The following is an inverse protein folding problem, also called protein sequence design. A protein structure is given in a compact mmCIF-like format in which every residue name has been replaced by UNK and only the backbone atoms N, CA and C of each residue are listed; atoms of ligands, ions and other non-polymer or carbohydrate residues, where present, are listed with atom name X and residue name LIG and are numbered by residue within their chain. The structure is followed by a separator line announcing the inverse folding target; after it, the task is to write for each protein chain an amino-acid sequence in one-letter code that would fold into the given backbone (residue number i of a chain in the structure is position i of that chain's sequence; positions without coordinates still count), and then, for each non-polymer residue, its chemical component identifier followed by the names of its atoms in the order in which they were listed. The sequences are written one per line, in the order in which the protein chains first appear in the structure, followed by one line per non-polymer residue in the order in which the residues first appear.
data_IF_660774159849
#
_entry.id   IF_660774159849
#
_cell.length_a   1.000
_cell.length_b   1.000
_cell.length_c   1.000
_cell.angle_alpha   90.00
_cell.angle_beta   90.00
_cell.angle_gamma   90.00
#
_symmetry.space_group_name_H-M   'P 1'
#
loop_
_entity.id
_entity.type
_entity.pdbx_description
1 polymer ?
#
# COMPACT_ATOMS: atom_id res chain seq x y z
N UNK A 1 26.81 -0.72 -16.08
CA UNK A 1 27.09 -2.02 -16.44
C UNK A 1 28.21 -2.62 -15.44
N UNK A 2 27.67 -3.50 -14.57
CA UNK A 2 28.50 -4.27 -13.40
C UNK A 2 28.80 -5.36 -13.96
N UNK A 3 29.80 -5.46 -13.87
CA UNK A 3 30.50 -7.16 -14.82
C UNK A 3 30.13 -8.20 -13.56
N UNK A 4 29.18 -9.16 -13.85
CA UNK A 4 28.70 -10.38 -13.17
C UNK A 4 30.00 -10.93 -13.10
N UNK A 5 30.77 -11.63 -12.47
CA UNK A 5 31.51 -12.32 -12.27
C UNK A 5 30.86 -13.70 -11.99
N UNK A 6 31.43 -14.84 -12.98
CA UNK A 6 30.79 -15.99 -13.07
C UNK A 6 31.10 -17.06 -11.60
N UNK A 7 31.18 -16.76 -10.70
CA UNK A 7 31.41 -17.67 -9.58
C UNK A 7 30.51 -18.07 -8.90
N UNK A 8 29.46 -19.10 -8.42
CA UNK A 8 28.91 -18.97 -7.64
C UNK A 8 28.98 -18.72 -6.49
N UNK A 9 28.23 -18.11 -6.06
CA UNK A 9 28.11 -17.24 -4.22
C UNK A 9 27.76 -18.23 -3.60
N UNK A 10 29.09 -17.64 -2.44
CA UNK A 10 28.96 -18.36 -1.51
C UNK A 10 27.78 -18.55 -0.89
N UNK A 11 27.71 -20.02 -0.23
CA UNK A 11 26.38 -19.98 0.76
C UNK A 11 26.41 -19.50 2.16
N UNK A 12 25.46 -18.36 2.28
CA UNK A 12 25.08 -17.73 3.61
C UNK A 12 24.33 -19.07 4.12
N UNK A 13 24.10 -18.57 5.75
CA UNK A 13 23.93 -19.41 6.50
C UNK A 13 22.53 -18.72 6.64
N UNK A 14 21.64 -17.82 6.33
CA UNK A 14 20.71 -17.50 7.05
C UNK A 14 19.78 -17.34 6.18
N UNK A 15 18.50 -18.26 7.01
CA UNK A 15 17.10 -18.83 6.10
C UNK A 15 16.26 -17.28 5.89
N UNK A 16 15.64 -17.36 4.37
CA UNK A 16 14.51 -15.92 4.10
C UNK A 16 13.25 -16.49 3.74
N UNK A 17 12.44 -16.11 4.35
CA UNK A 17 10.99 -16.72 3.48
C UNK A 17 10.92 -14.98 2.43
N UNK A 18 10.48 -15.59 1.13
CA UNK A 18 9.78 -14.28 0.38
C UNK A 18 8.72 -14.32 0.54
N UNK A 19 7.53 -13.60 0.36
CA UNK A 19 6.47 -13.14 0.75
C UNK A 19 6.00 -13.09 -1.33
N UNK A 20 5.07 -14.26 -1.43
CA UNK A 20 5.65 -14.54 -2.98
C UNK A 20 3.60 -13.83 -2.99
N UNK A 21 3.46 -12.41 -3.97
CA UNK A 21 2.10 -12.48 -4.10
C UNK A 21 1.33 -12.67 -5.41
N UNK A 22 2.51 -13.27 -6.31
CA UNK A 22 1.87 -13.71 -7.84
C UNK A 22 2.66 -12.71 -8.74
N UNK A 23 3.63 -11.72 -8.07
CA UNK A 23 3.02 -10.69 -8.59
C UNK A 23 5.39 -10.58 -9.17
N UNK A 24 5.52 -9.72 -10.54
CA UNK A 24 6.62 -9.96 -10.64
C UNK A 24 7.53 -9.23 -9.67
N UNK A 25 7.45 -8.82 -8.49
CA UNK A 25 8.38 -7.36 -7.81
C UNK A 25 9.19 -8.58 -6.61
N UNK A 26 7.69 -9.32 -6.20
CA UNK A 26 8.26 -10.57 -5.54
C UNK A 26 9.32 -11.95 -5.87
N UNK A 27 9.16 -12.14 -7.16
CA UNK A 27 9.27 -13.08 -8.23
C UNK A 27 10.93 -12.68 -7.88
N UNK A 28 11.47 -11.15 -8.88
CA UNK A 28 12.84 -10.92 -8.60
C UNK A 28 13.23 -10.98 -7.00
N UNK A 29 12.67 -10.88 -6.53
CA UNK A 29 12.89 -10.15 -5.08
C UNK A 29 13.76 -11.95 -4.53
N UNK A 30 12.93 -13.13 -4.67
CA UNK A 30 13.11 -14.35 -4.20
C UNK A 30 14.70 -14.73 -5.24
N UNK A 31 14.74 -14.50 -6.59
CA UNK A 31 15.66 -14.47 -7.36
C UNK A 31 16.86 -14.00 -7.13
N UNK A 32 16.95 -12.57 -6.59
CA UNK A 32 18.09 -11.73 -6.19
C UNK A 32 18.76 -12.50 -4.96
N UNK A 33 18.08 -12.92 -4.29
CA UNK A 33 18.21 -13.38 -2.84
C UNK A 33 18.95 -14.85 -2.94
N UNK A 34 18.26 -15.78 -3.90
CA UNK A 34 18.76 -17.04 -4.25
C UNK A 34 20.42 -16.49 -4.93
N UNK A 35 20.34 -15.65 -5.74
CA UNK A 35 21.92 -15.12 -6.15
C UNK A 35 22.83 -14.88 -5.30
N UNK A 36 22.02 -14.08 -4.47
CA UNK A 36 23.25 -13.52 -3.20
C UNK A 36 23.78 -14.31 -1.99
N UNK A 37 23.16 -16.15 -2.34
CA UNK A 37 23.37 -17.54 -1.59
C UNK A 37 22.63 -17.76 -0.54
N UNK A 38 21.36 -17.11 -0.27
CA UNK A 38 20.49 -17.04 0.88
C UNK A 38 19.91 -18.66 0.31
N UNK A 39 19.45 -18.95 1.21
CA UNK A 39 18.80 -20.07 2.06
C UNK A 39 17.47 -19.53 1.41
N UNK A 40 16.82 -19.82 0.45
CA UNK A 40 15.35 -18.76 -0.25
C UNK A 40 14.01 -20.02 -0.13
N UNK A 41 12.85 -19.72 0.26
CA UNK A 41 11.74 -20.12 0.23
C UNK A 41 10.45 -19.48 0.11
N UNK A 42 9.87 -19.57 -1.04
CA UNK A 42 8.40 -18.34 -0.56
C UNK A 42 7.14 -18.99 0.35
N UNK A 43 6.67 -18.07 0.55
CA UNK A 43 5.27 -18.26 1.10
C UNK A 43 4.23 -17.40 0.06
N UNK A 44 3.19 -17.51 0.07
CA UNK A 44 1.84 -17.25 -0.74
C UNK A 44 0.76 -16.96 1.03
N UNK A 45 0.45 -15.55 0.63
CA UNK A 45 -0.66 -15.19 2.10
C UNK A 45 -1.59 -15.21 1.70
N UNK A 46 -2.62 -16.07 1.29
CA UNK A 46 -4.49 -15.52 1.70
C UNK A 46 -4.68 -14.49 2.88
N UNK A 47 -5.09 -13.31 2.10
CA UNK A 47 -6.04 -12.86 3.48
C UNK A 47 -7.28 -12.30 3.53
N UNK A 48 -7.99 -12.71 2.54
CA UNK A 48 -9.40 -12.72 2.14
C UNK A 48 -10.20 -13.69 1.85
N UNK A 49 -10.95 -14.04 1.96
CA UNK A 49 -12.15 -15.34 1.36
C UNK A 49 -12.91 -14.78 1.06
N UNK A 50 -13.83 -13.71 1.43
CA UNK A 50 -14.89 -13.09 0.65
C UNK A 50 -15.32 -13.39 -0.18
N UNK A 51 -14.38 -13.21 -1.41
CA UNK A 51 -14.65 -13.49 -2.95
C UNK A 51 -14.82 -15.04 -3.44
N UNK A 52 -14.43 -16.02 -2.45
CA UNK A 52 -13.97 -17.22 -2.83
C UNK A 52 -14.90 -17.57 -3.11
N UNK A 53 -14.94 -18.63 -4.49
CA UNK A 53 -16.07 -19.18 -5.31
C UNK A 53 -17.05 -17.56 -6.23
N UNK A 54 -16.25 -17.02 -6.14
CA UNK A 54 -16.84 -15.49 -7.48
C UNK A 54 -15.66 -15.22 -8.53
N UNK A 55 -16.40 -14.62 -9.56
CA UNK A 55 -15.76 -14.63 -10.29
C UNK A 55 -14.39 -13.47 -9.98
N UNK A 56 -14.10 -12.87 -8.98
CA UNK A 56 -13.70 -12.15 -8.26
C UNK A 56 -12.38 -12.76 -7.90
N UNK A 57 -12.13 -13.93 -7.86
CA UNK A 57 -11.03 -14.79 -6.97
C UNK A 57 -9.94 -14.87 -7.78
N UNK A 58 -9.52 -13.82 -7.43
CA UNK A 58 -7.81 -13.09 -8.14
C UNK A 58 -6.49 -14.75 -7.54
N UNK A 59 -7.08 -14.93 -6.50
CA UNK A 59 -6.41 -15.60 -5.44
C UNK A 59 -5.53 -16.98 -5.72
N UNK A 60 -6.28 -17.37 -6.68
CA UNK A 60 -5.89 -19.10 -7.22
C UNK A 60 -5.08 -18.50 -8.49
N UNK A 61 -5.42 -18.01 -9.02
CA UNK A 61 -4.44 -17.55 -10.14
C UNK A 61 -3.04 -16.78 -9.51
N UNK A 62 -2.95 -15.84 -8.64
CA UNK A 62 -1.73 -15.46 -7.96
C UNK A 62 -1.24 -17.06 -7.19
N UNK A 63 -1.89 -17.63 -6.87
CA UNK A 63 -0.97 -18.74 -6.71
C UNK A 63 -0.36 -19.01 -6.99
N UNK A 64 -1.21 -20.16 -8.31
CA UNK A 64 -0.52 -20.35 -9.47
C UNK A 64 0.86 -20.12 -10.47
N UNK A 65 0.46 -18.65 -10.19
CA UNK A 65 1.69 -17.53 -10.85
C UNK A 65 2.97 -17.46 -9.74
N UNK A 66 2.96 -17.48 -8.45
CA UNK A 66 3.25 -17.91 -7.33
C UNK A 66 4.24 -19.23 -7.56
N UNK A 67 3.55 -20.25 -7.42
CA UNK A 67 3.65 -21.94 -7.65
C UNK A 67 5.15 -21.94 -8.97
N UNK A 68 4.57 -21.40 -10.04
CA UNK A 68 5.38 -21.43 -11.73
C UNK A 68 6.17 -20.72 -11.29
N UNK A 69 6.63 -19.12 -10.41
CA UNK A 69 8.11 -19.12 -10.36
C UNK A 69 8.83 -19.55 -9.46
N UNK A 70 8.10 -20.25 -8.08
CA UNK A 70 8.78 -21.00 -7.49
C UNK A 70 9.19 -22.10 -8.15
N UNK A 71 8.66 -22.87 -8.92
CA UNK A 71 8.98 -23.98 -9.60
C UNK A 71 10.44 -23.78 -10.46
N UNK A 72 10.17 -22.72 -10.84
CA UNK A 72 11.28 -22.27 -12.06
C UNK A 72 12.62 -22.22 -11.13
N UNK A 73 12.68 -21.35 -10.05
CA UNK A 73 13.74 -20.94 -9.48
C UNK A 73 14.45 -21.95 -8.28
N UNK A 74 13.80 -23.16 -8.10
CA UNK A 74 14.22 -24.15 -7.36
C UNK A 74 13.48 -24.40 -6.12
N UNK A 75 12.55 -23.29 -5.72
CA UNK A 75 12.13 -22.45 -3.85
C UNK A 75 10.70 -23.64 -3.53
N UNK A 76 11.09 -24.01 -2.33
CA UNK A 76 9.46 -24.46 -1.79
C UNK A 76 8.86 -23.18 -1.76
N UNK A 77 7.30 -23.28 -2.35
CA UNK A 77 6.47 -22.31 -1.82
C UNK A 77 5.51 -23.08 -0.61
N UNK A 78 5.45 -22.28 0.34
CA UNK A 78 4.27 -22.64 1.35
C UNK A 78 3.11 -21.41 1.04
N UNK A 79 2.22 -21.75 1.52
CA UNK A 79 0.97 -21.33 2.24
C UNK A 79 0.61 -21.22 3.45
N UNK A 80 0.10 -19.65 3.52
CA UNK A 80 -0.67 -19.30 5.02
C UNK A 80 -1.94 -18.89 4.80
N UNK A 81 -3.36 -19.12 5.73
CA UNK A 81 -4.25 -18.24 5.66
C UNK A 81 -3.98 -16.74 7.02
N UNK A 82 -4.21 -15.81 6.48
CA UNK A 82 -4.50 -14.69 7.61
C UNK A 82 -5.56 -13.48 7.51
N UNK A 83 -6.58 -14.38 6.73
CA UNK A 83 -7.80 -13.70 6.51
C UNK A 83 -8.59 -13.09 7.61
N UNK A 84 -8.38 -13.84 8.77
CA UNK A 84 -8.95 -14.02 10.21
C UNK A 84 -8.17 -12.70 10.69
N UNK A 85 -6.91 -12.34 10.86
CA UNK A 85 -6.20 -11.48 11.00
C UNK A 85 -6.34 -10.24 10.25
N UNK A 86 -6.51 -10.23 9.15
CA UNK A 86 -6.89 -8.89 8.21
C UNK A 86 -7.89 -8.92 8.34
N UNK A 87 -8.76 -9.37 9.00
CA UNK A 87 -10.26 -8.63 8.99
C UNK A 87 -10.25 -7.63 10.36
N UNK A 88 -9.96 -8.58 11.29
CA UNK A 88 -9.77 -7.88 12.74
C UNK A 88 -9.05 -6.84 12.80
N UNK A 89 -7.86 -7.04 12.47
CA UNK A 89 -6.66 -6.10 12.26
C UNK A 89 -6.46 -4.82 11.59
N UNK A 90 -7.28 -5.00 10.18
CA UNK A 90 -7.25 -4.13 9.05
C UNK A 90 -8.51 -3.29 8.80
N UNK A 91 -9.11 -4.81 8.51
CA UNK A 91 -10.69 -4.15 7.58
C UNK A 91 -11.70 -3.37 8.77
N UNK A 92 -11.81 -4.38 10.28
CA UNK A 92 -12.64 -3.72 10.49
C UNK A 92 -12.63 -1.95 11.21
N UNK A 93 -10.70 -1.59 10.89
CA UNK A 93 -10.25 -0.97 11.58
C UNK A 93 -10.99 0.07 9.94
N UNK A 94 -10.76 -0.09 8.82
CA UNK A 94 -11.09 0.83 7.85
C UNK A 94 -12.99 0.88 7.77
N UNK A 95 -13.42 -0.11 7.73
CA UNK A 95 -14.85 0.30 8.41
C UNK A 95 -15.21 0.95 9.09
N UNK A 96 -14.73 1.44 10.19
CA UNK A 96 -14.63 2.35 10.97
C UNK A 96 -14.23 3.85 10.87
N UNK A 97 -13.54 3.64 9.86
CA UNK A 97 -13.00 5.35 9.18
C UNK A 97 -13.66 5.72 8.53
N UNK A 98 -13.91 4.95 7.98
CA UNK A 98 -15.14 5.37 6.57
C UNK A 98 -16.96 5.68 7.19
N UNK A 99 -17.33 4.87 8.50
CA UNK A 99 -17.79 5.52 8.99
C UNK A 99 -18.03 6.81 9.51
N UNK A 100 -16.91 6.95 10.13
CA UNK A 100 -16.57 8.06 10.48
C UNK A 100 -16.69 8.87 9.31
N UNK A 101 -16.93 9.12 8.24
CA UNK A 101 -16.50 10.10 7.26
C UNK A 101 -14.92 10.42 6.57
N UNK A 102 -13.91 9.55 7.01
CA UNK A 102 -12.74 9.72 7.09
C UNK A 102 -12.52 8.83 5.80
N UNK A 103 -11.06 9.00 5.01
CA UNK A 103 -10.64 8.09 3.82
C UNK A 103 -9.42 7.27 4.49
N UNK A 104 -9.44 5.80 5.08
CA UNK A 104 -8.43 5.42 5.36
C UNK A 104 -7.62 4.32 4.63
N UNK A 105 -6.05 4.45 4.64
CA UNK A 105 -5.20 3.60 4.08
C UNK A 105 -5.18 2.33 4.51
N UNK A 106 -5.85 1.48 3.95
CA UNK A 106 -5.76 -0.02 4.83
C UNK A 106 -4.17 -0.61 3.92
N UNK A 107 -4.02 -0.11 3.31
CA UNK A 107 -2.68 -0.77 2.42
C UNK A 107 -1.46 -0.31 3.92
N UNK A 108 -1.46 0.49 5.02
CA UNK A 108 -0.40 0.94 6.07
C UNK A 108 -0.55 0.07 7.10
N UNK A 109 -1.93 -0.53 7.28
CA UNK A 109 -2.36 -1.45 8.09
C UNK A 109 -1.82 -2.94 7.70
N UNK A 110 -2.24 -2.86 6.31
CA UNK A 110 -1.50 -4.45 6.25
C UNK A 110 -0.21 -5.11 6.21
N UNK A 111 0.15 -2.98 5.66
CA UNK A 111 2.18 -4.13 6.14
C UNK A 111 2.19 -4.21 7.66
N UNK A 112 1.72 -3.30 8.31
CA UNK A 112 2.28 -2.83 9.74
C UNK A 112 1.62 -4.62 10.26
N UNK A 113 0.22 -5.01 10.33
CA UNK A 113 -0.46 -6.30 10.75
C UNK A 113 0.24 -7.29 10.11
N UNK A 114 -0.19 -7.25 9.22
CA UNK A 114 0.01 -8.38 8.07
C UNK A 114 1.42 -8.57 8.21
N UNK A 115 2.06 -7.94 7.11
CA UNK A 115 3.11 -8.30 6.11
C UNK A 115 4.18 -8.45 7.10
N UNK A 116 4.04 -7.56 7.97
CA UNK A 116 5.12 -7.10 8.67
C UNK A 116 5.26 -7.85 10.46
N UNK A 117 4.42 -8.35 10.69
CA UNK A 117 3.59 -9.20 12.08
C UNK A 117 3.54 -10.13 11.85
N UNK A 118 2.03 -10.43 11.20
CA UNK A 118 1.60 -11.70 10.71
C UNK A 118 2.59 -13.14 10.35
N UNK A 119 2.78 -12.53 9.29
CA UNK A 119 3.43 -12.81 8.53
C UNK A 119 5.03 -13.12 8.70
N UNK A 120 5.41 -12.05 9.11
CA UNK A 120 7.25 -12.67 10.15
C UNK A 120 7.42 -13.46 11.05
N UNK A 121 6.26 -13.31 11.97
CA UNK A 121 5.85 -14.57 13.11
C UNK A 121 5.71 -15.61 12.60
N UNK A 122 5.11 -15.81 11.68
CA UNK A 122 4.98 -17.63 10.67
C UNK A 122 6.28 -17.73 10.58
N UNK A 123 6.89 -16.75 9.70
CA UNK A 123 8.04 -17.17 8.92
C UNK A 123 9.22 -17.42 10.21
N UNK A 124 9.30 -16.86 11.01
CA UNK A 124 10.44 -17.29 12.29
C UNK A 124 9.31 -18.77 12.86
N UNK A 125 8.50 -19.10 12.55
CA UNK A 125 7.97 -20.50 13.31
C UNK A 125 8.35 -21.52 12.60
N UNK A 126 8.58 -21.26 10.86
CA UNK A 126 9.04 -21.89 9.92
C UNK A 126 10.60 -22.06 9.92
N UNK A 127 11.28 -21.29 11.21
CA UNK A 127 12.96 -21.64 10.98
C UNK A 127 13.50 -20.27 10.66
N UNK A 128 12.70 -19.68 9.97
CA UNK A 128 13.80 -18.44 8.95
C UNK A 128 14.21 -17.27 9.70
N UNK A 129 15.50 -16.76 9.74
CA UNK A 129 16.03 -16.14 10.29
C UNK A 129 15.60 -14.46 10.12
N UNK A 130 14.90 -14.12 8.62
CA UNK A 130 15.02 -13.12 8.22
C UNK A 130 13.13 -13.56 7.17
N UNK A 131 12.67 -12.33 6.91
CA UNK A 131 11.65 -12.00 5.56
C UNK A 131 11.98 -11.18 4.71
N UNK A 132 11.74 -11.25 3.55
CA UNK A 132 11.26 -10.63 2.03
C UNK A 132 10.31 -10.21 1.55
N UNK A 133 10.37 -8.86 0.97
CA UNK A 133 9.07 -8.44 0.50
C UNK A 133 9.42 -8.07 -1.20
N UNK A 134 8.46 -8.06 -1.67
CA UNK A 134 8.67 -6.92 -3.02
C UNK A 134 8.06 -5.28 -2.93
N UNK A 135 8.86 -5.30 -1.86
CA UNK A 135 8.70 -3.75 -1.87
C UNK A 135 9.89 -2.88 -2.15
N UNK A 136 9.56 -1.46 -2.94
CA UNK A 136 10.39 -0.68 -3.86
C UNK A 136 10.88 0.00 -2.72
N UNK A 137 11.62 -0.39 -1.04
CA UNK A 137 12.14 0.49 -0.05
C UNK A 137 13.29 -0.36 0.22
N UNK A 138 13.91 0.64 0.46
CA UNK A 138 16.01 0.17 1.58
C UNK A 138 15.88 0.14 2.61
N UNK A 139 16.67 -0.41 3.13
CA UNK A 139 17.06 -0.86 4.52
C UNK A 139 18.38 -0.45 4.65
N UNK A 140 18.85 0.43 5.60
CA UNK A 140 19.87 0.69 5.94
C UNK A 140 20.38 0.60 7.80
N UNK A 141 21.41 -0.17 8.06
CA UNK A 141 21.86 -0.25 9.43
C UNK A 141 22.94 0.60 9.70
N UNK A 142 22.54 1.30 11.37
CA UNK A 142 23.36 2.27 11.07
C UNK A 142 23.77 2.76 13.26
N UNK A 143 24.54 3.14 13.23
CA UNK A 143 24.26 2.76 14.82
C UNK A 143 23.44 2.34 15.77
N UNK A 144 23.26 1.13 15.39
CA UNK A 144 22.74 -0.11 16.48
C UNK A 144 21.54 0.14 15.84
N UNK A 145 20.34 0.85 15.04
CA UNK A 145 19.30 0.89 14.28
C UNK A 145 19.26 0.52 13.09
N UNK A 146 18.17 0.35 12.67
CA UNK A 146 17.84 -0.18 11.11
C UNK A 146 16.76 1.15 11.05
N UNK A 147 17.14 1.55 9.50
CA UNK A 147 16.57 3.00 9.22
C UNK A 147 15.72 2.37 7.77
N UNK A 148 14.46 2.84 7.57
CA UNK A 148 13.75 3.37 6.18
C UNK A 148 14.40 4.09 5.52
N UNK A 149 14.59 3.52 4.24
CA UNK A 149 15.04 4.23 3.29
C UNK A 149 13.91 4.05 1.98
N UNK A 150 13.67 5.66 1.01
CA UNK A 150 13.03 5.45 0.05
C UNK A 150 13.96 4.39 -0.91
N UNK A 151 13.12 3.88 -1.74
CA UNK A 151 13.68 3.29 -3.28
C UNK A 151 14.37 3.89 -3.94
N UNK A 152 15.63 3.55 -4.81
CA UNK A 152 15.66 4.29 -5.79
C UNK A 152 15.21 4.63 -6.89
N UNK A 153 13.84 4.13 -7.19
CA UNK A 153 12.33 4.59 -8.29
C UNK A 153 12.07 5.52 -7.72
N UNK A 154 12.06 7.20 -7.85
CA UNK A 154 10.86 7.46 -6.95
C UNK A 154 9.72 7.47 -7.72
N UNK A 155 9.40 6.97 -9.00
CA UNK A 155 7.73 6.67 -9.15
C UNK A 155 7.35 5.33 -8.50
N UNK A 156 8.39 4.52 -7.81
CA UNK A 156 7.76 3.34 -7.50
C UNK A 156 8.55 3.17 -6.01
N UNK A 157 8.99 4.38 -5.51
CA UNK A 157 9.63 4.18 -3.98
C UNK A 157 8.22 4.10 -3.00
N UNK A 158 7.74 2.77 -2.41
CA UNK A 158 7.17 2.58 -1.52
C UNK A 158 7.09 2.56 -0.05
N UNK A 159 8.11 3.64 0.07
CA UNK A 159 8.52 3.66 2.18
C UNK A 159 6.75 4.46 2.52
N UNK A 160 6.40 5.25 1.81
CA UNK A 160 4.74 5.70 2.24
C UNK A 160 3.80 4.36 2.99
N UNK A 161 4.00 3.51 2.37
CA UNK A 161 3.28 2.45 2.97
C UNK A 161 3.89 1.68 4.39
N UNK A 162 5.02 1.96 4.09
CA UNK A 162 6.02 1.11 5.19
C UNK A 162 5.97 2.07 6.53
N UNK A 163 5.85 3.15 6.81
CA UNK A 163 6.00 4.36 7.64
C UNK A 163 5.51 3.86 9.14
N UNK A 164 4.96 3.13 9.54
CA UNK A 164 3.96 2.15 10.48
C UNK A 164 5.43 1.43 10.98
N UNK A 165 5.78 0.49 10.13
CA UNK A 165 6.55 -0.54 10.77
C UNK A 165 7.71 -0.41 11.47
N UNK A 166 7.53 -1.01 12.56
CA UNK A 166 8.97 -0.63 13.78
C UNK A 166 10.13 -1.11 12.83
N UNK A 167 11.54 -0.22 13.47
CA UNK A 167 12.82 -0.79 13.07
C UNK A 167 13.31 -2.24 13.39
N UNK A 168 12.72 -2.38 14.47
CA UNK A 168 12.74 -4.04 15.04
C UNK A 168 12.47 -5.05 13.54
N UNK A 169 11.05 -4.77 12.96
CA UNK A 169 10.71 -5.50 12.00
C UNK A 169 11.43 -5.36 10.79
N UNK A 170 11.94 -3.94 10.34
CA UNK A 170 12.49 -3.82 9.09
C UNK A 170 13.70 -4.75 9.41
N UNK A 171 14.53 -4.56 10.48
CA UNK A 171 15.58 -5.02 10.67
C UNK A 171 15.94 -7.06 10.47
N UNK A 172 14.59 -7.27 10.94
CA UNK A 172 14.18 -9.21 10.07
C UNK A 172 13.77 -8.99 8.96
N UNK A 173 14.25 -8.26 7.58
CA UNK A 173 13.22 -7.79 6.73
C UNK A 173 14.33 -7.55 5.61
N UNK A 174 14.53 -7.95 4.26
CA UNK A 174 15.15 -7.49 3.75
C UNK A 174 14.20 -7.09 1.82
N UNK A 175 14.63 -6.22 1.58
CA UNK A 175 14.08 -5.59 0.17
C UNK A 175 14.73 -5.51 -1.51
N UNK A 176 15.00 -6.48 -1.53
CA UNK A 176 16.30 -6.54 -2.83
C UNK A 176 15.94 -5.47 -4.17
N UNK A 177 14.78 -5.63 -4.38
CA UNK A 177 13.97 -4.48 -5.68
C UNK A 177 14.18 -3.18 -5.37
N UNK A 178 14.74 -2.91 -3.99
CA UNK A 178 14.77 -1.00 -3.39
C UNK A 178 15.75 -0.43 -4.10
N UNK A 179 16.47 -1.16 -4.87
CA UNK A 179 18.01 -0.78 -5.09
C UNK A 179 18.16 -0.85 -6.65
N UNK A 180 17.01 -1.24 -7.50
CA UNK A 180 16.25 -1.28 -8.66
C UNK A 180 15.56 -0.07 -9.08
N UNK A 181 15.33 0.11 -10.62
CA UNK A 181 14.51 0.58 -10.93
C UNK A 181 13.24 -0.47 -11.85
N UNK A 182 12.06 -0.21 -11.80
CA UNK A 182 10.61 -1.35 -11.77
C UNK A 182 11.44 -1.75 -13.95
N UNK A 183 11.65 -0.95 -14.72
CA UNK A 183 12.28 -1.53 -16.05
C UNK A 183 13.27 -2.60 -15.83
N UNK A 184 14.16 -2.80 -14.57
CA UNK A 184 15.26 -3.22 -14.91
C UNK A 184 14.89 -4.63 -14.02
N UNK A 185 13.95 -4.45 -13.02
CA UNK A 185 13.34 -5.23 -12.03
C UNK A 185 12.66 -6.49 -13.51
N UNK A 186 11.64 -6.32 -14.42
CA UNK A 186 10.92 -6.44 -15.24
C UNK A 186 11.97 -7.50 -15.94
N UNK A 187 13.49 -6.94 -17.01
CA UNK A 187 14.15 -7.18 -17.40
C UNK A 187 14.99 -8.54 -17.10
N UNK A 188 15.00 -8.19 -15.50
CA UNK A 188 15.70 -9.42 -14.95
C UNK A 188 14.70 -10.70 -15.17
N UNK A 189 13.45 -10.56 -14.75
CA UNK A 189 12.08 -11.33 -14.93
C UNK A 189 11.80 -12.17 -16.46
N UNK A 190 11.97 -11.32 -17.64
CA UNK A 190 12.35 -11.96 -18.39
C UNK A 190 13.40 -12.64 -18.99
N UNK A 191 15.02 -12.02 -18.45
CA UNK A 191 16.22 -12.60 -18.83
C UNK A 191 16.07 -14.30 -17.94
N UNK A 192 14.98 -14.50 -16.99
CA UNK A 192 15.17 -15.25 -16.42
C UNK A 192 13.75 -16.50 -16.56
N UNK A 193 13.15 -16.34 -17.60
CA UNK A 193 11.91 -16.64 -18.20
C UNK A 193 10.74 -17.01 -17.16
N UNK A 194 10.47 -16.41 -16.25
CA UNK A 194 9.63 -15.82 -15.36
C UNK A 194 8.50 -15.76 -15.84
N UNK A 195 7.44 -16.61 -15.06
CA UNK A 195 6.36 -15.88 -15.73
C UNK A 195 4.98 -15.04 -15.47
N UNK A 196 5.57 -14.56 -14.36
CA UNK A 196 4.97 -13.22 -13.90
C UNK A 196 5.90 -11.67 -15.05
N UNK A 197 6.96 -12.33 -15.28
CA UNK A 197 7.36 -10.78 -16.06
C UNK A 197 6.53 -9.85 -16.84
N UNK A 198 5.66 -10.38 -17.81
CA UNK A 198 4.93 -9.62 -18.45
C UNK A 198 3.82 -8.99 -17.46
N UNK A 199 3.35 -9.76 -16.35
CA UNK A 199 2.19 -9.36 -15.26
C UNK A 199 1.73 -8.33 -15.23
N UNK A 200 0.91 -7.26 -15.61
CA UNK A 200 0.60 -6.12 -14.74
C UNK A 200 0.63 -5.73 -13.18
N UNK A 201 1.15 -4.26 -12.71
CA UNK A 201 1.53 -4.54 -11.43
C UNK A 201 -0.21 -4.73 -10.99
N UNK A 202 -0.14 -5.40 -9.63
CA UNK A 202 -1.45 -5.16 -9.22
C UNK A 202 -2.09 -3.54 -8.98
N UNK A 203 -3.07 -3.00 -9.01
CA UNK A 203 -3.69 -1.89 -9.03
C UNK A 203 -5.14 -1.83 -7.96
N UNK A 204 -5.44 -0.99 -7.31
CA UNK A 204 -6.23 -1.08 -6.00
C UNK A 204 -5.59 -1.43 -4.99
N UNK A 205 -6.95 -1.69 -4.28
CA UNK A 205 -6.31 -2.47 -2.31
C UNK A 205 -6.32 -3.59 -2.48
N UNK A 206 -4.91 -3.80 -1.59
CA UNK A 206 -3.95 -5.31 -2.04
C UNK A 206 -5.20 -6.36 -1.85
N UNK A 207 -6.41 -6.34 -1.02
CA UNK A 207 -6.93 -7.40 -0.98
C UNK A 207 -8.75 -7.70 -1.87
N UNK A 208 -9.43 -6.27 -1.97
CA UNK A 208 -10.49 -6.05 -2.91
C UNK A 208 -10.07 -6.19 -4.16
N UNK A 209 -8.72 -6.18 -4.83
CA UNK A 209 -8.68 -6.65 -6.42
C UNK A 209 -9.63 -5.68 -7.49
N UNK A 210 -9.26 -5.92 -8.64
CA UNK A 210 -9.84 -4.94 -9.94
C UNK A 210 -11.08 -4.66 -9.55
N UNK A 211 -12.31 -3.99 -8.09
CA UNK A 211 -13.50 -4.03 -8.88
C UNK A 211 -13.66 -2.86 -8.22
N UNK A 212 -15.02 -2.48 -8.58
CA UNK A 212 -15.73 -0.88 -8.18
C UNK A 212 -15.48 -0.93 -6.70
N UNK A 213 -14.89 -0.01 -6.12
CA UNK A 213 -14.42 0.01 -4.96
C UNK A 213 -15.99 0.39 -4.26
N UNK A 214 -16.68 1.53 -4.50
CA UNK A 214 -18.34 1.70 -4.33
C UNK A 214 -19.21 0.43 -3.92
N UNK A 215 -19.19 -0.27 -5.14
CA UNK A 215 -19.93 -1.37 -4.60
C UNK A 215 -19.42 -2.30 -4.28
N UNK A 216 -18.16 -2.69 -3.94
CA UNK A 216 -17.32 -3.44 -2.59
C UNK A 216 -18.47 -3.00 -1.31
N UNK A 217 -18.43 -1.47 -1.16
CA UNK A 217 -18.36 -0.66 0.47
C UNK A 217 -19.82 -0.95 0.47
N UNK A 218 -20.63 -1.00 0.02
CA UNK A 218 -21.88 -0.87 0.10
C UNK A 218 -22.61 -2.53 0.83
N UNK A 219 -21.42 -3.26 0.63
CA UNK A 219 -22.03 -4.88 1.32
C UNK A 219 -21.96 -4.97 2.49
N UNK A 220 -21.37 -3.76 3.30
CA UNK A 220 -21.03 -3.61 4.47
C UNK A 220 -21.08 -2.08 5.17
N UNK A 221 -21.41 -1.31 4.51
CA UNK A 221 -21.86 -0.12 5.00
C UNK A 221 -22.61 0.59 4.31
N UNK A 222 -24.18 0.62 4.87
CA UNK A 222 -25.29 1.07 4.36
C UNK A 222 -25.02 2.48 4.05
N UNK A 223 -25.84 2.40 2.60
CA UNK A 223 -25.79 3.83 1.84
C UNK A 223 -26.68 5.14 2.27
N UNK A 224 -26.39 5.93 2.64
CA UNK A 224 -27.28 6.80 3.39
C UNK A 224 -27.29 8.38 2.11
N UNK A 225 -28.14 8.64 1.50
CA UNK A 225 -28.39 9.63 0.38
C UNK A 225 -28.43 10.66 1.05
N UNK A 226 -27.64 11.93 0.55
CA UNK A 226 -27.99 13.41 0.97
C UNK A 226 -27.73 14.09 0.23
N UNK A 227 -27.33 15.44 0.80
CA UNK A 227 -27.70 16.54 -0.58
C UNK A 227 -26.22 17.33 -0.95
N UNK A 228 -26.15 17.67 -1.80
CA UNK A 228 -24.91 17.91 -2.08
C UNK A 228 -25.24 19.59 -2.31
N UNK A 229 -24.15 20.43 -1.42
CA UNK A 229 -24.36 21.67 -1.60
C UNK A 229 -22.98 22.68 -2.11
N UNK A 230 -22.86 23.67 -2.55
CA UNK A 230 -22.05 24.68 -2.57
C UNK A 230 -21.75 25.30 -1.38
N UNK A 231 -20.50 26.17 -1.75
CA UNK A 231 -19.85 27.05 -0.55
C UNK A 231 -21.35 28.16 -0.16
N UNK A 232 -22.29 28.37 -1.07
CA UNK A 232 -23.05 29.54 -0.72
C UNK A 232 -24.50 28.88 -0.09
N UNK A 233 -24.11 27.32 0.00
CA UNK A 233 -25.42 26.80 0.54
C UNK A 233 -26.40 26.28 -0.54
N UNK A 234 -26.53 26.61 -1.50
CA UNK A 234 -27.35 25.98 -2.56
C UNK A 234 -27.00 24.42 -3.26
N UNK A 235 -27.73 23.73 -2.72
CA UNK A 235 -28.60 22.26 -3.35
C UNK A 235 -28.38 22.43 -4.81
N UNK A 236 -27.12 21.55 -5.25
CA UNK A 236 -27.23 21.54 -6.70
C UNK A 236 -26.95 19.91 -7.03
N UNK A 237 -26.92 18.85 -6.21
CA UNK A 237 -26.99 17.77 -6.56
C UNK A 237 -27.67 16.57 -5.44
N UNK A 238 -27.30 15.33 -5.01
CA UNK A 238 -27.95 14.55 -4.64
C UNK A 238 -26.37 13.46 -4.45
N UNK A 239 -25.20 13.40 -3.41
CA UNK A 239 -24.75 11.66 -3.43
C UNK A 239 -25.55 11.02 -2.26
N UNK A 240 -24.69 9.29 -3.13
CA UNK A 240 -25.22 7.88 -2.74
C UNK A 240 -24.54 8.09 -0.97
N UNK A 241 -23.80 8.50 -0.51
CA UNK A 241 -23.60 8.75 0.87
C UNK A 241 -21.67 9.06 0.72
N UNK A 242 -21.86 9.93 1.85
CA UNK A 242 -20.72 10.99 2.15
C UNK A 242 -19.32 9.86 2.24
N UNK A 243 -19.47 8.48 2.69
CA UNK A 243 -18.09 7.69 2.61
C UNK A 243 -17.63 7.26 1.11
N UNK A 244 -18.37 7.48 0.21
CA UNK A 244 -18.04 7.28 -1.29
C UNK A 244 -17.15 7.98 -1.58
N UNK A 245 -16.59 9.22 -0.99
CA UNK A 245 -16.71 10.42 -1.51
C UNK A 245 -15.30 10.65 -0.99
N UNK A 246 -14.32 11.53 -1.38
CA UNK A 246 -12.77 12.30 -0.50
C UNK A 246 -12.90 13.55 -0.87
N UNK A 247 -12.08 14.23 -0.32
CA UNK A 247 -11.62 15.86 -0.50
C UNK A 247 -10.86 15.33 -1.32
N UNK A 248 -10.78 16.28 -2.47
CA UNK A 248 -10.34 16.92 -3.65
C UNK A 248 -10.80 16.01 -4.68
N UNK A 249 -11.92 15.07 -4.64
CA UNK A 249 -12.34 14.46 -5.57
C UNK A 249 -13.32 14.97 -6.66
N UNK A 250 -12.72 14.68 -7.95
CA UNK A 250 -13.61 15.43 -9.00
C UNK A 250 -14.74 14.17 -9.93
N UNK A 251 -14.13 13.26 -9.85
CA UNK A 251 -15.35 12.31 -10.67
C UNK A 251 -16.49 11.49 -9.62
N UNK A 252 -17.17 10.70 -10.51
CA UNK A 252 -18.45 10.63 -9.67
C UNK A 252 -19.39 11.63 -8.88
N UNK A 253 -19.06 12.88 -9.04
CA UNK A 253 -20.14 13.61 -8.18
C UNK A 253 -21.51 13.64 -9.19
N UNK A 254 -21.57 13.67 -10.18
CA UNK A 254 -23.06 13.31 -10.92
C UNK A 254 -23.26 15.14 -11.46
N UNK A 255 -22.39 16.21 -10.98
CA UNK A 255 -23.19 17.44 -10.90
C UNK A 255 -22.90 17.84 -12.91
N UNK A 256 -23.31 18.43 -13.71
CA UNK A 256 -23.40 18.71 -15.27
C UNK A 256 -24.27 20.00 -15.20
N UNK A 257 -23.20 20.91 -16.31
CA UNK A 257 -23.75 21.88 -16.61
C UNK A 257 -24.86 22.49 -16.07
N UNK A 258 -24.30 23.51 -14.81
CA UNK A 258 -25.50 23.80 -14.04
C UNK A 258 -25.00 25.63 -14.52
N UNK A 259 -26.66 26.17 -15.17
CA UNK A 259 -26.43 27.52 -15.44
C UNK A 259 -25.52 28.89 -15.23
N UNK A 260 -25.65 28.47 -13.88
CA UNK A 260 -25.42 29.37 -12.82
C UNK A 260 -23.71 29.57 -12.56
N UNK A 261 -22.99 28.49 -13.16
CA UNK A 261 -22.21 28.03 -12.76
C UNK A 261 -21.25 28.03 -13.88
N UNK A 262 -19.55 28.35 -13.40
CA UNK A 262 -18.29 28.21 -14.74
C UNK A 262 -18.38 26.75 -15.02
N UNK A 263 -17.41 27.11 -16.40
CA UNK A 263 -17.02 25.74 -16.96
C UNK A 263 -15.92 25.21 -16.28
N UNK A 264 -15.47 25.51 -15.04
CA UNK A 264 -14.54 24.95 -14.32
C UNK A 264 -14.89 23.82 -13.07
N UNK A 265 -14.32 22.35 -13.64
CA UNK A 265 -14.64 21.09 -12.81
C UNK A 265 -15.10 21.36 -11.77
N UNK A 266 -16.24 20.54 -10.91
CA UNK A 266 -16.23 20.04 -8.95
C UNK A 266 -15.67 19.51 -8.86
N UNK A 267 -14.96 20.27 -7.24
CA UNK A 267 -14.39 19.36 -6.53
C UNK A 267 -14.95 18.89 -5.10
N UNK A 268 -15.00 18.22 -4.35
CA UNK A 268 -15.42 17.60 -3.00
C UNK A 268 -14.36 18.76 -2.24
N UNK A 269 -15.23 19.42 -1.38
CA UNK A 269 -14.21 20.62 -0.89
C UNK A 269 -14.48 20.47 0.76
N UNK A 270 -15.44 19.19 1.01
CA UNK A 270 -15.83 19.13 2.63
C UNK A 270 -16.96 18.10 2.86
N UNK A 271 -17.41 17.54 3.87
CA UNK A 271 -18.30 16.64 4.29
C UNK A 271 -18.56 17.15 5.68
N UNK A 272 -19.60 17.12 5.69
CA UNK A 272 -20.35 17.35 6.76
C UNK A 272 -21.37 16.45 7.55
N UNK A 273 -20.80 15.57 8.49
CA UNK A 273 -21.75 14.03 8.79
C UNK A 273 -22.84 14.32 9.68
N UNK A 274 -22.52 15.61 10.13
CA UNK A 274 -24.17 16.02 11.18
C UNK A 274 -25.51 16.61 10.36
N UNK A 275 -25.13 17.26 9.15
CA UNK A 275 -26.21 17.62 8.16
C UNK A 275 -26.05 16.12 7.04
N UNK A 276 -25.53 15.50 7.03
CA UNK A 276 -25.30 14.21 5.57
C UNK A 276 -25.11 15.44 4.55
N UNK A 277 -24.21 16.09 4.20
CA UNK A 277 -24.26 17.41 2.98
C UNK A 277 -22.78 16.72 2.81
N UNK A 278 -22.51 16.37 1.24
CA UNK A 278 -21.27 16.92 0.64
C UNK A 278 -21.16 18.13 -0.05
N UNK A 279 -20.17 19.09 0.43
CA UNK A 279 -19.55 20.32 0.25
C UNK A 279 -19.03 19.78 -0.92
N UNK A 280 -19.19 20.95 -2.42
CA UNK A 280 -18.34 21.29 -3.10
C UNK A 280 -18.23 22.78 -3.79
N UNK A 281 -17.24 22.85 -4.91
CA UNK A 281 -16.89 24.30 -5.69
C UNK A 281 -15.83 23.55 -6.44
N UNK A 282 -15.80 25.05 -7.22
CA UNK A 282 -15.39 24.37 -8.85
C UNK A 282 -13.69 24.93 -8.74
N UNK A 283 -12.65 24.58 -9.71
CA UNK A 283 -11.49 25.21 -9.59
C UNK A 283 -10.79 23.92 -8.93
N UNK A 284 -9.61 23.42 -9.39
CA UNK A 284 -8.37 22.92 -8.11
C UNK A 284 -7.76 23.98 -7.55
N UNK A 285 -7.62 25.21 -7.65
CA UNK A 285 -7.41 26.46 -7.16
C UNK A 285 -8.42 26.82 -5.75
N UNK A 286 -9.64 26.28 -5.99
CA UNK A 286 -10.33 26.38 -5.05
C UNK A 286 -9.71 26.41 -3.44
N UNK A 287 -10.06 28.11 -2.66
CA UNK A 287 -9.12 28.23 -1.59
C UNK A 287 -9.57 26.87 -0.15
N UNK A 288 -10.59 26.45 -0.30
CA UNK A 288 -10.64 25.02 0.48
C UNK A 288 -10.15 23.90 0.60
N UNK A 289 -9.82 23.85 -0.86
CA UNK A 289 -8.68 22.68 -1.04
C UNK A 289 -7.68 22.93 -0.24
N UNK A 290 -7.19 23.75 -0.18
CA UNK A 290 -5.40 23.99 0.40
C UNK A 290 -5.63 24.59 2.09
N UNK A 291 -4.65 23.79 2.52
CA UNK A 291 -4.36 23.57 3.98
C UNK A 291 -2.95 23.87 4.05
N UNK A 292 -2.95 25.11 5.33
CA UNK A 292 -1.20 25.14 5.89
C UNK A 292 -0.74 24.31 7.00
N UNK A 293 -1.95 23.56 7.70
CA UNK A 293 -1.22 23.01 8.26
C UNK A 293 -2.09 21.50 8.72
N UNK A 294 -1.72 20.30 9.37
CA UNK A 294 -2.87 19.43 9.74
C UNK A 294 -2.70 19.46 11.14
N UNK A 295 -3.19 18.36 12.04
CA UNK A 295 -3.18 17.77 13.24
C UNK A 295 -3.21 16.61 12.72
N UNK A 296 -2.14 15.51 13.49
CA UNK A 296 -2.24 14.39 13.03
C UNK A 296 -2.21 14.04 14.58
N UNK A 297 -3.07 12.46 14.56
CA UNK A 297 -3.80 11.79 16.05
C UNK A 297 -2.68 11.06 16.44
N UNK A 298 -2.41 10.21 15.69
CA UNK A 298 -1.04 9.23 16.47
C UNK A 298 -0.40 9.23 15.20
N UNK A 299 0.81 9.08 15.56
CA UNK A 299 2.31 9.34 14.76
C UNK A 299 2.97 8.28 15.07
N UNK A 300 3.36 7.25 13.95
CA UNK A 300 3.95 6.07 13.60
C UNK A 300 5.59 6.39 13.51
N UNK A 301 6.25 6.05 14.40
CA UNK A 301 8.19 6.06 14.42
C UNK A 301 8.61 5.39 14.09
N UNK A 302 9.39 4.68 12.67
CA UNK A 302 10.27 3.67 12.34
C UNK A 302 10.97 3.47 13.74
N UNK A 303 11.67 4.72 14.08
CA UNK A 303 12.53 4.59 14.93
C UNK A 303 12.28 5.94 16.04
N UNK A 304 12.48 5.55 17.24
CA UNK A 304 12.51 6.26 18.60
C UNK A 304 12.35 7.82 18.17
N UNK A 305 11.81 8.39 18.06
CA UNK A 305 11.98 10.22 17.78
C UNK A 305 12.00 10.93 19.11
N UNK A 306 12.63 11.68 19.52
CA UNK A 306 12.56 12.66 20.70
C UNK A 306 11.97 14.17 20.25
N UNK A 307 10.86 14.24 20.69
CA UNK A 307 9.53 16.05 20.21
C UNK A 307 9.83 16.65 21.05
N UNK A 308 11.28 16.91 21.63
CA UNK A 308 11.00 17.99 22.73
C UNK A 308 11.51 19.68 22.11
N UNK A 309 11.46 19.86 21.03
CA UNK A 309 11.61 20.77 20.15
C UNK A 309 10.51 20.90 18.92
N UNK A 310 10.34 22.01 17.96
CA UNK A 310 9.81 21.97 16.81
C UNK A 310 11.25 21.19 16.00
N UNK A 311 10.45 20.56 14.94
CA UNK A 311 11.64 19.89 13.82
C UNK A 311 11.28 20.00 12.66
N UNK A 312 12.37 20.03 11.86
CA UNK A 312 11.43 20.66 10.54
C UNK A 312 12.05 19.41 9.61
N UNK A 313 11.51 18.89 8.91
CA UNK A 313 11.35 17.92 8.17
C UNK A 313 10.57 17.70 7.06
N UNK A 314 10.04 16.78 5.78
CA UNK A 314 9.74 16.71 4.81
C UNK A 314 7.89 15.47 4.93
N UNK A 315 7.54 15.87 4.62
CA UNK A 315 6.06 15.17 4.81
C UNK A 315 5.16 15.22 2.96
N UNK A 316 4.47 14.17 3.24
CA UNK A 316 3.40 13.58 2.18
C UNK A 316 2.34 13.25 3.01
N UNK A 317 1.17 13.67 2.20
CA UNK A 317 -0.44 13.84 2.68
C UNK A 317 -0.90 12.45 2.05
N UNK A 318 -0.35 12.33 0.79
CA UNK A 318 -0.92 11.04 -0.08
C UNK A 318 0.38 10.77 -1.02
N UNK A 319 0.19 9.60 -1.26
CA UNK A 319 0.79 8.67 -2.05
C UNK A 319 1.42 9.20 -3.11
N UNK A 320 2.41 9.51 -3.98
CA UNK A 320 3.15 9.62 -4.84
C UNK A 320 2.69 11.51 -5.03
N UNK A 321 2.48 11.97 -3.82
CA UNK A 321 2.44 13.66 -3.99
C UNK A 321 4.44 13.96 -3.54
N UNK A 322 4.85 15.18 -4.17
CA UNK A 322 6.32 15.60 -3.66
C UNK A 322 6.05 15.54 -2.17
N UNK A 323 7.27 15.43 -2.06
CA UNK A 323 7.80 15.80 -0.34
C UNK A 323 7.25 17.24 -0.24
N UNK A 324 7.07 17.89 0.52
CA UNK A 324 6.79 19.12 1.01
C UNK A 324 7.63 19.26 2.58
N UNK A 325 8.12 20.61 2.31
CA UNK A 325 8.77 20.91 3.67
C UNK A 325 8.09 21.18 4.71
N UNK A 326 7.82 21.03 5.74
CA UNK A 326 7.21 20.92 7.06
C UNK A 326 7.64 21.23 8.73
N UNK A 327 6.89 21.79 9.51
CA UNK A 327 7.84 21.75 11.09
C UNK A 327 6.91 21.40 11.53
N UNK A 328 6.97 19.94 12.10
CA UNK A 328 6.60 19.22 13.51
C UNK A 328 6.84 19.85 14.41
N UNK A 329 5.36 20.12 15.23
CA UNK A 329 5.67 20.50 16.60
C UNK A 329 4.20 19.89 17.10
N UNK A 330 4.32 19.81 18.54
CA UNK A 330 3.26 19.21 19.81
C UNK A 330 2.01 19.51 20.27
#
# INVERSE_FOLDING_TARGET
MIAMSESAPTPRRERVIVGMSGGVDSSVSALLLLQQGYQVEGLFMKNWDEDDGTEYCTAREDLADAQAVCDRIGIKLHTANFAAEYWDNVFEHFLAEYKAGRTPNPDILCNREIKFKAFLDYALMLGADLIATGHYVRRRDRDGRTELLKGLDPNKDQSYFLHAVGGEQIARSLFPVGELEKPEVRAIAEKHGLATAKKKDSTGICFIGERRFTDFLKQYLPAQPGDIETTEGKVIGRHSGLMYHTIGQRQGLGIGGLKEAGDDPWYVLGKDLQRNVLLVGQGNDHPLLFSRALLASRIYWVNPVELERPRRLRAKVRYRQSDQDCILEK
#
